data_IF_282668957878
#
_entry.id   IF_282668957878
#
_cell.length_a   1.000
_cell.length_b   1.000
_cell.length_c   1.000
_cell.angle_alpha   90.00
_cell.angle_beta   90.00
_cell.angle_gamma   90.00
#
_symmetry.space_group_name_H-M   'P 1'
#
loop_
_entity.id
_entity.type
_entity.pdbx_description
1 polymer ?
#
# COMPACT_ATOMS: atom_id res chain seq x y z
N UNK A 1 -16.33 -46.05 -30.14
CA UNK A 1 -15.26 -45.23 -30.55
C UNK A 1 -15.10 -44.00 -30.24
N UNK A 2 -14.64 -43.22 -29.62
CA UNK A 2 -14.32 -41.55 -28.58
C UNK A 2 -13.40 -41.24 -29.84
N UNK A 3 -13.86 -39.97 -30.03
CA UNK A 3 -12.90 -39.01 -30.31
C UNK A 3 -12.44 -37.73 -29.81
N UNK A 4 -12.10 -37.16 -28.63
CA UNK A 4 -12.16 -36.24 -28.21
C UNK A 4 -10.53 -35.43 -28.83
N UNK A 5 -10.77 -33.73 -29.07
CA UNK A 5 -9.78 -33.46 -29.47
C UNK A 5 -9.13 -32.40 -28.44
N UNK A 6 -7.93 -32.63 -27.66
CA UNK A 6 -7.22 -31.73 -26.91
C UNK A 6 -6.69 -31.35 -27.28
N UNK A 7 -7.26 -29.32 -26.65
CA UNK A 7 -6.66 -27.96 -26.60
C UNK A 7 -5.10 -28.67 -26.04
N UNK A 8 -3.65 -28.33 -26.35
CA UNK A 8 -2.38 -28.28 -25.42
C UNK A 8 -2.38 -26.65 -25.14
N UNK A 9 -2.57 -26.85 -23.49
CA UNK A 9 -2.30 -25.91 -23.33
C UNK A 9 -0.75 -25.66 -22.43
N UNK A 10 0.32 -24.97 -22.93
CA UNK A 10 1.51 -25.04 -22.66
C UNK A 10 1.70 -24.43 -21.00
N UNK A 11 2.25 -25.46 -20.29
CA UNK A 11 2.74 -25.38 -18.85
C UNK A 11 3.38 -24.27 -18.52
N UNK A 12 3.48 -22.44 -18.67
CA UNK A 12 4.26 -21.55 -18.06
C UNK A 12 4.55 -22.21 -16.99
N UNK A 13 5.68 -22.49 -15.80
CA UNK A 13 6.00 -22.79 -14.45
C UNK A 13 5.59 -21.66 -14.12
N UNK A 14 4.93 -22.15 -12.51
CA UNK A 14 5.00 -21.01 -11.54
C UNK A 14 6.12 -20.40 -11.35
N UNK A 15 7.32 -21.30 -11.53
CA UNK A 15 8.64 -20.75 -11.04
C UNK A 15 9.26 -19.50 -11.90
N UNK A 16 8.72 -19.70 -13.22
CA UNK A 16 9.27 -17.97 -14.13
C UNK A 16 8.51 -16.68 -13.46
N UNK A 17 7.24 -16.70 -12.71
CA UNK A 17 6.31 -15.42 -11.99
C UNK A 17 6.54 -15.15 -10.82
N UNK A 18 6.77 -16.35 -10.09
CA UNK A 18 7.62 -16.22 -8.75
C UNK A 18 8.97 -15.34 -8.33
N UNK A 19 10.38 -15.34 -9.45
CA UNK A 19 11.39 -15.68 -8.82
C UNK A 19 11.50 -13.90 -9.39
N UNK A 20 10.72 -13.10 -10.00
CA UNK A 20 11.12 -11.63 -9.65
C UNK A 20 10.01 -10.99 -9.24
N UNK A 21 8.94 -11.64 -8.54
CA UNK A 21 8.01 -10.91 -7.54
C UNK A 21 9.16 -10.97 -6.27
N UNK A 22 9.71 -12.24 -5.65
CA UNK A 22 10.35 -12.34 -4.51
C UNK A 22 11.99 -12.03 -4.64
N UNK A 23 12.27 -11.24 -5.85
CA UNK A 23 13.37 -10.28 -5.72
C UNK A 23 13.17 -8.74 -5.85
N UNK A 24 12.13 -8.74 -6.03
CA UNK A 24 11.82 -6.98 -5.43
C UNK A 24 11.61 -6.61 -4.28
N UNK A 25 10.46 -8.10 -3.53
CA UNK A 25 10.19 -7.53 -2.24
C UNK A 25 11.12 -7.41 -0.99
N UNK A 26 12.30 -8.29 -1.89
CA UNK A 26 13.82 -8.53 -0.97
C UNK A 26 14.53 -7.19 -1.21
N UNK A 27 14.25 -6.93 -2.14
CA UNK A 27 14.77 -5.15 -2.68
C UNK A 27 14.30 -4.03 -1.41
N UNK A 28 13.03 -4.26 -2.14
CA UNK A 28 12.07 -3.13 -1.15
C UNK A 28 12.36 -3.52 0.23
N UNK A 29 12.64 -4.28 1.04
CA UNK A 29 12.51 -4.81 2.23
C UNK A 29 13.74 -4.43 2.68
N UNK A 30 15.01 -4.44 2.40
CA UNK A 30 16.30 -4.45 2.90
C UNK A 30 16.47 -2.91 2.85
N UNK A 31 15.87 -1.97 1.30
CA UNK A 31 15.75 -0.51 1.43
C UNK A 31 15.43 0.29 2.42
N UNK A 32 13.70 -0.60 3.13
CA UNK A 32 13.18 0.33 3.94
C UNK A 32 14.11 -0.11 5.39
N UNK A 33 14.36 -1.29 5.75
CA UNK A 33 15.43 -1.78 6.74
C UNK A 33 16.43 -0.86 7.21
N UNK A 34 17.24 -0.25 5.92
CA UNK A 34 18.73 0.45 5.56
C UNK A 34 17.70 1.82 5.93
N UNK A 35 16.50 2.41 6.11
CA UNK A 35 16.51 3.37 6.20
C UNK A 35 15.85 3.80 7.58
N UNK A 36 15.56 3.03 8.39
CA UNK A 36 14.65 3.13 9.22
C UNK A 36 15.77 3.08 10.69
N UNK A 37 17.01 2.24 10.53
CA UNK A 37 17.79 2.30 11.88
C UNK A 37 19.26 2.68 11.83
N UNK A 38 19.69 3.65 11.03
CA UNK A 38 20.75 4.52 11.26
C UNK A 38 22.11 3.99 11.34
N UNK A 39 21.97 3.20 10.64
CA UNK A 39 23.59 1.63 10.58
C UNK A 39 24.79 2.63 9.59
N UNK A 40 25.87 2.63 10.33
CA UNK A 40 27.49 3.14 9.35
C UNK A 40 27.35 2.78 8.47
N UNK A 41 27.50 2.90 6.76
CA UNK A 41 27.44 2.04 5.62
C UNK A 41 28.62 1.46 5.16
N UNK A 42 30.19 1.46 6.21
CA UNK A 42 31.03 0.39 5.63
C UNK A 42 30.93 -1.09 5.86
N UNK A 43 29.87 -1.64 5.97
CA UNK A 43 29.59 -3.46 6.93
C UNK A 43 28.29 -3.66 5.56
N UNK A 44 27.75 -2.38 5.63
CA UNK A 44 26.36 -2.91 4.56
C UNK A 44 26.74 -3.27 3.18
N UNK A 45 27.97 -2.35 2.56
CA UNK A 45 27.86 -2.70 1.17
C UNK A 45 28.62 -3.95 0.96
N UNK A 46 29.50 -4.76 1.99
CA UNK A 46 30.32 -5.98 1.89
C UNK A 46 29.21 -7.09 1.80
N UNK A 47 27.80 -7.01 2.27
CA UNK A 47 27.23 -7.68 2.36
C UNK A 47 26.25 -8.19 1.56
N UNK A 48 25.95 -6.42 0.62
CA UNK A 48 24.86 -6.55 -0.81
C UNK A 48 25.71 -6.89 -1.77
N UNK A 49 27.28 -6.75 -2.16
CA UNK A 49 28.22 -7.24 -2.92
C UNK A 49 28.17 -9.05 -2.59
N UNK A 50 28.26 -9.56 -1.17
CA UNK A 50 27.97 -10.70 -1.39
C UNK A 50 26.53 -11.43 -1.69
N UNK A 51 25.83 -11.31 -1.49
CA UNK A 51 24.31 -11.59 -2.10
C UNK A 51 24.50 -11.82 -3.15
N UNK A 52 24.55 -10.76 -4.17
CA UNK A 52 24.34 -9.75 -5.65
C UNK A 52 25.70 -11.34 -6.45
N UNK A 53 26.63 -11.38 -6.08
CA UNK A 53 27.63 -12.33 -6.60
C UNK A 53 27.08 -13.96 -6.28
N UNK A 54 26.53 -14.01 -4.78
CA UNK A 54 25.91 -15.57 -4.88
C UNK A 54 24.85 -15.62 -5.85
N UNK A 55 23.61 -14.74 -5.92
CA UNK A 55 22.73 -14.42 -7.26
C UNK A 55 23.15 -15.03 -8.48
N UNK A 56 24.48 -13.85 -9.04
CA UNK A 56 24.57 -13.95 -10.07
C UNK A 56 25.29 -15.30 -10.54
N UNK A 57 25.83 -16.04 -9.37
CA UNK A 57 26.46 -17.56 -9.79
C UNK A 57 25.52 -18.74 -9.66
N UNK A 58 24.15 -18.47 -9.03
CA UNK A 58 23.06 -19.37 -9.18
C UNK A 58 22.58 -18.93 -10.18
N UNK A 59 22.60 -18.08 -10.69
CA UNK A 59 22.25 -17.83 -12.25
C UNK A 59 23.06 -18.55 -13.36
N UNK A 60 24.29 -18.50 -13.30
CA UNK A 60 24.92 -18.82 -14.27
C UNK A 60 25.25 -20.85 -14.27
N UNK A 61 24.78 -20.91 -12.74
CA UNK A 61 24.57 -22.55 -12.82
C UNK A 61 23.09 -22.91 -13.51
N UNK A 62 21.92 -22.35 -12.93
CA UNK A 62 21.58 -22.69 -13.50
C UNK A 62 20.83 -22.66 -15.00
N UNK A 63 21.59 -22.09 -16.00
CA UNK A 63 21.50 -21.96 -17.13
C UNK A 63 21.78 -22.97 -17.98
N UNK A 64 22.91 -23.67 -17.25
CA UNK A 64 24.09 -24.50 -17.59
C UNK A 64 24.08 -25.67 -18.01
N UNK A 65 22.18 -26.86 -17.29
CA UNK A 65 22.06 -27.64 -17.04
C UNK A 65 20.59 -27.83 -17.69
N UNK A 66 20.39 -28.01 -18.73
CA UNK A 66 19.25 -28.58 -19.73
C UNK A 66 19.42 -29.69 -20.24
N UNK A 67 19.96 -30.98 -19.92
CA UNK A 67 20.37 -31.89 -20.57
C UNK A 67 20.06 -32.83 -19.27
N UNK A 68 19.00 -32.81 -18.42
CA UNK A 68 18.77 -34.41 -17.88
C UNK A 68 16.87 -34.76 -17.59
N UNK A 69 16.87 -36.05 -17.91
CA UNK A 69 15.08 -36.18 -17.65
C UNK A 69 14.29 -35.69 -16.26
N UNK A 70 12.96 -35.85 -16.49
CA UNK A 70 12.30 -35.29 -15.87
C UNK A 70 11.30 -36.02 -14.42
N UNK A 71 12.35 -36.67 -14.24
CA UNK A 71 11.78 -37.33 -12.95
C UNK A 71 12.75 -36.99 -11.72
N UNK A 72 14.07 -36.00 -11.26
CA UNK A 72 14.85 -35.42 -10.77
C UNK A 72 14.32 -33.71 -10.29
N UNK A 73 13.59 -33.89 -10.94
CA UNK A 73 12.83 -31.97 -10.50
C UNK A 73 11.87 -31.71 -9.27
N UNK A 74 11.41 -33.10 -8.56
CA UNK A 74 10.28 -32.47 -7.61
C UNK A 74 11.07 -32.99 -6.04
N UNK A 75 12.11 -33.88 -5.89
CA UNK A 75 12.36 -34.11 -4.77
C UNK A 75 13.80 -33.09 -4.30
N UNK A 76 14.25 -32.25 -5.36
CA UNK A 76 15.15 -31.33 -4.98
C UNK A 76 14.45 -29.55 -5.31
N UNK A 77 13.48 -29.69 -5.54
CA UNK A 77 12.88 -28.23 -5.67
C UNK A 77 12.41 -27.25 -4.16
N UNK A 78 11.68 -28.60 -3.47
CA UNK A 78 11.19 -28.12 -1.87
C UNK A 78 12.46 -27.92 -1.13
N UNK A 79 13.76 -28.47 -1.32
CA UNK A 79 14.87 -28.09 -0.61
C UNK A 79 15.50 -26.79 -0.96
N UNK A 80 15.26 -26.31 -1.70
CA UNK A 80 15.80 -24.79 -1.95
C UNK A 80 15.28 -23.64 -1.53
N UNK A 81 13.97 -23.64 -1.32
CA UNK A 81 13.01 -22.74 -0.41
C UNK A 81 13.10 -23.32 0.70
N UNK A 82 12.90 -24.42 1.28
CA UNK A 82 13.18 -24.46 2.66
C UNK A 82 15.00 -24.04 3.03
N UNK A 83 15.93 -23.48 2.02
CA UNK A 83 16.81 -23.04 2.92
C UNK A 83 17.13 -21.93 2.69
N UNK A 84 16.19 -20.81 2.22
CA UNK A 84 16.13 -19.14 2.69
C UNK A 84 15.41 -18.48 3.51
N UNK A 85 14.26 -19.70 3.97
CA UNK A 85 13.70 -18.84 5.38
C UNK A 85 14.24 -19.69 6.37
N UNK A 86 15.37 -20.45 6.53
CA UNK A 86 15.88 -20.73 7.63
C UNK A 86 17.31 -19.36 7.94
N UNK A 87 17.55 -18.65 7.01
CA UNK A 87 18.61 -17.65 6.96
C UNK A 87 18.18 -15.98 8.09
N UNK A 88 17.11 -16.25 8.05
CA UNK A 88 16.31 -15.15 8.66
C UNK A 88 15.59 -15.50 10.15
N UNK A 89 15.83 -16.86 11.06
CA UNK A 89 15.21 -17.04 12.27
C UNK A 89 16.12 -17.50 13.02
N UNK A 90 17.55 -17.11 12.68
CA UNK A 90 18.71 -18.17 13.76
C UNK A 90 19.19 -16.74 14.78
N UNK A 91 18.67 -15.29 14.29
CA UNK A 91 19.59 -14.65 14.78
C UNK A 91 19.63 -14.22 16.11
N UNK A 92 18.39 -14.83 16.79
CA UNK A 92 17.92 -14.97 18.51
C UNK A 92 18.36 -15.77 19.02
N UNK A 93 19.46 -15.80 20.15
CA UNK A 93 19.59 -16.30 21.29
C UNK A 93 20.24 -18.06 20.53
N UNK A 94 21.82 -18.34 21.05
CA UNK A 94 22.43 -18.63 22.43
C UNK A 94 23.61 -18.56 22.20
N UNK A 95 24.44 -17.90 23.49
CA UNK A 95 25.59 -18.63 24.04
C UNK A 95 26.87 -18.78 23.80
N UNK A 96 27.53 -19.09 24.44
CA UNK A 96 28.63 -18.56 25.50
C UNK A 96 29.81 -18.30 25.47
N UNK A 97 30.82 -17.46 26.73
CA UNK A 97 31.97 -17.44 26.87
C UNK A 97 33.40 -18.03 26.63
N UNK A 98 34.65 -17.49 27.21
CA UNK A 98 36.00 -18.14 27.09
C UNK A 98 36.96 -18.05 26.97
N UNK A 99 37.60 -17.23 26.88
CA UNK A 99 39.48 -17.24 26.77
C UNK A 99 39.56 -15.40 26.75
N UNK A 100 40.79 -15.27 27.94
CA UNK A 100 41.25 -15.19 28.86
C UNK A 100 42.68 -14.38 29.00
N UNK A 101 42.68 -13.93 30.49
CA UNK A 101 44.02 -12.97 30.82
C UNK A 101 44.14 -12.79 32.08
N UNK A 102 44.39 -13.74 33.00
CA UNK A 102 44.20 -13.24 34.23
C UNK A 102 45.63 -12.15 34.37
N UNK A 103 45.30 -11.07 35.57
CA UNK A 103 45.62 -11.74 36.98
C UNK A 103 45.05 -10.53 38.20
N UNK A 104 45.46 -10.94 39.53
CA UNK A 104 45.04 -9.90 40.30
C UNK A 104 45.54 -9.13 41.27
N UNK A 105 45.48 -7.77 41.81
CA UNK A 105 45.86 -7.60 42.95
C UNK A 105 45.09 -7.06 44.32
N UNK A 106 45.56 -6.71 44.98
CA UNK A 106 44.41 -6.94 46.42
C UNK A 106 44.18 -5.45 46.96
N UNK A 107 43.36 -5.28 47.71
CA UNK A 107 43.02 -4.64 48.89
C UNK A 107 43.26 -3.26 49.59
N UNK A 108 42.70 -2.16 49.90
CA UNK A 108 42.86 -1.15 51.30
C UNK A 108 41.44 -0.73 50.89
N UNK A 109 41.55 -0.35 52.31
CA UNK A 109 39.92 0.39 53.12
C UNK A 109 40.15 1.48 53.14
N UNK A 110 39.02 2.22 53.13
CA UNK A 110 38.68 3.28 53.98
C UNK A 110 37.13 3.16 54.07
N UNK A 111 36.97 3.92 55.80
CA UNK A 111 35.48 3.45 56.02
C UNK A 111 35.08 4.86 55.70
N UNK A 112 33.80 5.34 56.14
CA UNK A 112 32.89 6.62 56.51
C UNK A 112 32.59 7.35 55.56
N UNK A 113 31.38 8.27 55.35
CA UNK A 113 30.32 8.56 55.85
C UNK A 113 29.21 8.31 55.27
N UNK A 114 28.20 7.79 55.41
CA UNK A 114 27.05 8.18 54.96
C UNK A 114 26.32 9.30 55.58
N UNK A 115 26.14 10.20 54.79
CA UNK A 115 25.07 11.40 54.90
C UNK A 115 24.10 11.47 54.14
N UNK A 116 22.66 10.12 54.60
CA UNK A 116 21.63 11.19 54.02
C UNK A 116 21.44 12.66 54.90
N UNK A 117 21.32 13.80 53.99
CA UNK A 117 20.53 15.23 54.20
C UNK A 117 21.16 16.34 53.63
N UNK A 118 20.42 16.78 52.76
CA UNK A 118 20.40 17.65 51.62
C UNK A 118 20.94 17.70 50.40
N UNK A 119 20.10 17.85 49.29
CA UNK A 119 18.59 18.53 49.06
C UNK A 119 18.27 18.37 48.20
N UNK A 120 16.33 17.96 48.63
CA UNK A 120 15.75 18.11 47.81
C UNK A 120 15.07 19.15 46.46
N UNK A 121 15.94 20.08 46.97
CA UNK A 121 15.42 21.35 45.91
C UNK A 121 16.54 21.77 45.28
N UNK A 122 16.85 20.87 44.14
CA UNK A 122 17.63 20.87 43.14
C UNK A 122 17.22 20.54 41.70
N UNK A 123 15.49 20.50 41.42
CA UNK A 123 15.37 20.55 40.16
C UNK A 123 15.33 21.45 39.37
N UNK A 124 16.29 22.03 39.22
CA UNK A 124 16.97 22.85 38.32
C UNK A 124 15.81 23.24 36.99
N UNK A 125 15.11 24.08 36.87
CA UNK A 125 14.53 24.90 36.05
C UNK A 125 15.24 25.05 34.47
N UNK A 126 15.95 24.17 34.11
CA UNK A 126 16.51 23.80 32.82
C UNK A 126 15.50 23.80 32.31
N UNK A 127 15.16 25.46 31.21
CA UNK A 127 14.61 25.49 30.37
C UNK A 127 14.33 24.24 29.02
N UNK A 128 13.80 23.64 28.63
CA UNK A 128 13.68 22.70 27.94
C UNK A 128 13.84 22.93 26.68
N UNK A 129 15.28 23.25 26.13
CA UNK A 129 15.42 24.38 25.24
C UNK A 129 16.06 23.34 23.78
N UNK A 130 15.58 22.25 24.27
CA UNK A 130 15.27 21.71 22.74
C UNK A 130 14.41 21.53 21.79
N UNK A 131 14.34 21.73 20.37
CA UNK A 131 12.88 22.41 19.75
C UNK A 131 12.20 21.09 19.67
N UNK A 132 12.89 19.76 19.62
CA UNK A 132 12.07 18.66 19.62
C UNK A 132 11.47 17.91 20.78
N UNK A 133 12.35 18.86 22.02
CA UNK A 133 10.95 17.94 23.54
C UNK A 133 10.32 19.00 23.36
N UNK A 134 10.11 20.33 22.89
CA UNK A 134 9.26 21.26 23.07
C UNK A 134 7.98 20.88 21.90
N UNK A 135 8.47 20.73 21.04
CA UNK A 135 7.43 20.12 19.58
C UNK A 135 6.80 18.72 20.07
N UNK A 136 7.62 18.19 20.50
CA UNK A 136 6.92 16.47 20.94
C UNK A 136 5.72 16.78 22.14
N UNK A 137 6.34 17.95 23.51
CA UNK A 137 5.64 18.39 24.47
C UNK A 137 4.14 19.21 24.14
N UNK A 138 4.35 19.41 23.09
CA UNK A 138 3.36 20.03 22.68
C UNK A 138 2.07 19.55 21.69
N UNK A 139 2.73 18.12 20.67
CA UNK A 139 2.25 17.87 20.45
C UNK A 139 1.19 16.71 21.16
N UNK A 140 1.94 16.03 22.29
CA UNK A 140 1.34 15.23 23.21
C UNK A 140 -0.05 15.79 23.95
N UNK A 141 -0.26 17.36 24.05
CA UNK A 141 -1.38 18.00 24.64
C UNK A 141 -2.29 18.25 23.45
N UNK A 142 -2.03 18.45 22.43
CA UNK A 142 -2.51 18.62 21.30
C UNK A 142 -3.77 17.81 20.88
N UNK A 143 -5.23 17.51 20.55
CA UNK A 143 -6.04 16.73 19.70
C UNK A 143 -5.94 18.12 18.61
N UNK A 144 -5.37 17.42 17.46
CA UNK A 144 -6.00 17.93 16.53
C UNK A 144 -7.80 17.97 16.22
N UNK A 145 -8.02 18.85 15.47
CA UNK A 145 -9.40 18.69 15.25
C UNK A 145 -9.28 17.64 13.96
N UNK A 146 -10.70 16.83 13.62
CA UNK A 146 -11.03 16.61 12.47
C UNK A 146 -10.60 17.23 11.20
N UNK A 147 -9.99 16.29 10.60
CA UNK A 147 -10.06 17.21 8.56
C UNK A 147 -11.44 17.33 8.86
N UNK A 148 -12.05 19.05 7.92
CA UNK A 148 -13.03 19.75 7.64
C UNK A 148 -12.19 19.96 6.56
N UNK A 149 -12.67 19.66 5.58
CA UNK A 149 -12.01 20.73 4.10
C UNK A 149 -12.75 21.58 3.80
N UNK A 150 -13.95 21.90 3.94
CA UNK A 150 -15.31 22.48 3.32
C UNK A 150 -14.80 23.97 4.59
N UNK A 151 -14.84 23.78 5.87
CA UNK A 151 -14.28 24.33 6.91
C UNK A 151 -12.62 25.31 6.25
N UNK A 152 -11.78 24.48 6.22
CA UNK A 152 -10.57 25.00 6.08
C UNK A 152 -10.67 25.86 4.70
N UNK A 153 -11.33 25.45 3.51
CA UNK A 153 -11.36 25.84 2.03
C UNK A 153 -11.93 27.06 2.52
N UNK A 154 -12.82 27.25 3.28
CA UNK A 154 -13.95 28.41 3.70
C UNK A 154 -12.84 29.88 4.38
N UNK A 155 -12.25 29.27 5.01
CA UNK A 155 -11.04 29.78 6.03
C UNK A 155 -10.29 30.56 5.50
N UNK A 156 -9.94 30.10 4.54
CA UNK A 156 -8.56 30.20 3.12
C UNK A 156 -8.76 31.06 2.46
N UNK A 157 -10.03 31.17 1.75
CA UNK A 157 -10.75 32.19 1.39
C UNK A 157 -11.00 33.54 1.72
N UNK A 158 -11.10 33.87 3.23
CA UNK A 158 -11.45 34.30 3.97
C UNK A 158 -13.17 34.52 3.49
N UNK A 159 -13.47 33.28 3.82
CA UNK A 159 -15.29 33.27 3.60
C UNK A 159 -15.89 32.34 4.46
N UNK A 160 -15.59 33.15 5.53
CA UNK A 160 -16.03 32.14 7.05
C UNK A 160 -17.66 32.72 7.00
N UNK A 161 -18.27 33.63 6.64
CA UNK A 161 -19.69 34.27 7.23
C UNK A 161 -20.43 33.86 5.34
N UNK A 162 -19.88 33.38 4.86
CA UNK A 162 -20.73 33.00 3.34
C UNK A 162 -21.63 32.19 4.36
N UNK A 163 -23.09 31.33 3.74
CA UNK A 163 -23.55 30.07 3.80
C UNK A 163 -22.78 29.13 3.88
N UNK A 164 -23.14 27.86 4.41
CA UNK A 164 -22.40 26.72 4.09
C UNK A 164 -22.58 26.36 3.10
N UNK A 165 -22.33 25.59 2.22
CA UNK A 165 -22.71 24.32 0.78
C UNK A 165 -23.33 23.48 1.48
N UNK A 166 -24.31 23.16 0.75
CA UNK A 166 -24.65 21.75 0.75
C UNK A 166 -23.88 20.62 0.86
N UNK A 167 -23.67 19.88 1.80
CA UNK A 167 -22.92 18.39 1.72
C UNK A 167 -23.51 17.57 0.96
N UNK A 168 -22.52 16.94 0.14
CA UNK A 168 -22.59 16.14 -0.85
C UNK A 168 -23.35 14.65 -0.50
N UNK A 169 -24.22 14.55 -1.72
CA UNK A 169 -25.22 13.17 -1.09
C UNK A 169 -24.20 12.24 -1.46
N UNK A 170 -24.49 11.18 -0.68
CA UNK A 170 -23.84 9.55 -0.84
C UNK A 170 -24.67 9.00 -1.82
N UNK A 171 -25.61 9.00 -1.83
CA UNK A 171 -26.69 8.26 -1.91
C UNK A 171 -27.22 9.01 -4.05
N UNK A 172 -27.28 8.40 -5.02
CA UNK A 172 -27.58 8.63 -6.09
C UNK A 172 -28.57 7.91 -7.19
N UNK A 173 -29.29 7.99 -8.24
CA UNK A 173 -29.93 7.76 -8.90
C UNK A 173 -29.47 8.37 -10.15
N UNK A 174 -29.18 7.31 -11.13
CA UNK A 174 -29.04 7.15 -12.93
C UNK A 174 -29.51 6.91 -13.52
N UNK A 175 -30.23 7.19 -14.95
CA UNK A 175 -30.36 6.24 -15.39
C UNK A 175 -29.77 5.69 -16.87
N UNK A 176 -30.17 4.68 -17.47
CA UNK A 176 -29.12 3.76 -17.96
C UNK A 176 -28.96 4.61 -19.15
N UNK A 177 -27.42 4.46 -19.78
CA UNK A 177 -27.09 5.19 -20.64
C UNK A 177 -26.60 6.49 -20.91
N UNK A 178 -26.93 6.88 -18.85
CA UNK A 178 -26.76 8.45 -18.75
C UNK A 178 -25.16 9.12 -18.99
N UNK A 179 -25.42 10.05 -20.06
CA UNK A 179 -24.36 10.80 -20.27
C UNK A 179 -23.51 11.72 -19.09
N UNK A 180 -22.16 11.51 -18.52
CA UNK A 180 -21.91 12.58 -17.79
C UNK A 180 -20.56 12.87 -17.47
N UNK A 181 -19.90 14.24 -17.89
CA UNK A 181 -18.41 14.59 -17.55
C UNK A 181 -17.90 14.47 -16.25
N UNK A 182 -17.22 13.80 -16.26
CA UNK A 182 -16.36 14.17 -14.87
C UNK A 182 -14.75 14.98 -15.19
N UNK A 183 -14.16 15.31 -13.85
CA UNK A 183 -13.15 15.68 -13.65
C UNK A 183 -11.94 14.62 -13.11
N UNK A 184 -10.80 14.61 -14.10
CA UNK A 184 -10.07 13.29 -13.84
C UNK A 184 -8.74 13.77 -13.09
N UNK A 185 -8.12 12.95 -12.48
CA UNK A 185 -6.47 13.82 -12.24
C UNK A 185 -5.34 12.76 -13.20
N UNK A 186 -4.26 13.42 -13.84
CA UNK A 186 -3.28 13.04 -14.19
C UNK A 186 -2.64 13.17 -13.29
N UNK A 187 -2.24 11.90 -12.89
CA UNK A 187 -1.43 12.22 -11.55
C UNK A 187 0.54 12.16 -12.26
N UNK A 188 0.69 11.64 -13.45
CA UNK A 188 1.82 12.24 -13.69
C UNK A 188 2.10 13.90 -14.16
N UNK A 189 0.97 14.22 -14.82
CA UNK A 189 1.09 15.97 -14.66
C UNK A 189 0.38 16.80 -13.52
N UNK A 190 -0.17 16.52 -12.48
CA UNK A 190 -0.48 16.92 -11.25
C UNK A 190 -1.83 17.92 -12.05
N UNK A 191 -2.23 17.53 -13.35
CA UNK A 191 -3.25 17.98 -13.51
C UNK A 191 -4.97 17.97 -13.75
N UNK A 192 -5.72 18.42 -13.51
CA UNK A 192 -7.16 17.85 -13.92
C UNK A 192 -7.75 17.90 -15.26
N UNK A 193 -7.86 17.45 -15.95
CA UNK A 193 -8.71 17.16 -17.18
C UNK A 193 -10.09 16.57 -16.92
N UNK A 194 -11.35 17.05 -18.43
CA UNK A 194 -12.43 16.28 -18.21
C UNK A 194 -12.30 15.29 -19.11
N UNK A 195 -13.41 14.32 -18.47
CA UNK A 195 -14.01 12.97 -19.62
C UNK A 195 -15.05 12.80 -20.02
N UNK A 196 -15.72 12.68 -20.99
CA UNK A 196 -17.01 12.43 -21.28
C UNK A 196 -17.13 10.90 -20.87
N UNK A 197 -18.35 10.38 -20.72
CA UNK A 197 -18.46 8.87 -20.00
C UNK A 197 -20.08 8.45 -20.48
N UNK A 198 -20.07 7.63 -20.34
CA UNK A 198 -21.60 6.81 -20.63
C UNK A 198 -21.81 5.54 -19.23
N UNK A 199 -23.12 5.82 -18.84
CA UNK A 199 -23.25 4.59 -17.52
C UNK A 199 -23.44 3.65 -18.41
N UNK A 200 -22.52 2.63 -18.51
CA UNK A 200 -22.58 1.16 -18.91
C UNK A 200 -23.35 0.02 -17.66
N UNK A 201 -23.23 0.57 -16.93
CA UNK A 201 -24.18 -0.66 -15.89
C UNK A 201 -24.48 0.39 -14.50
N UNK A 202 -24.82 -0.78 -13.73
CA UNK A 202 -25.22 -0.35 -12.34
C UNK A 202 -26.17 -1.58 -11.63
N UNK A 203 -25.93 -1.27 -10.23
CA UNK A 203 -26.54 -2.33 -8.84
C UNK A 203 -26.53 -1.78 -7.59
N UNK A 204 -27.33 -2.17 -6.70
CA UNK A 204 -27.30 -1.33 -5.70
C UNK A 204 -26.34 -0.45 -4.85
N UNK A 205 -24.74 -0.68 -4.98
CA UNK A 205 -24.17 -0.05 -4.55
C UNK A 205 -23.15 0.55 -5.78
N UNK A 206 -22.71 0.42 -7.17
CA UNK A 206 -22.38 1.03 -7.82
C UNK A 206 -22.89 1.28 -8.66
N UNK A 207 -21.87 2.71 -9.65
CA UNK A 207 -22.84 3.06 -10.65
C UNK A 207 -21.42 2.70 -11.49
N UNK A 208 -21.16 2.31 -12.93
CA UNK A 208 -19.98 1.79 -13.47
C UNK A 208 -20.06 3.42 -14.60
N UNK A 209 -19.30 4.14 -14.75
CA UNK A 209 -19.53 5.08 -16.09
C UNK A 209 -17.85 4.31 -17.01
N UNK A 210 -18.01 4.67 -18.29
CA UNK A 210 -17.30 4.07 -19.37
C UNK A 210 -16.81 5.37 -19.86
N UNK A 211 -15.85 5.81 -20.13
CA UNK A 211 -15.38 6.84 -20.70
C UNK A 211 -15.61 6.70 -22.64
N UNK A 212 -15.77 7.94 -23.05
CA UNK A 212 -16.66 7.55 -24.36
C UNK A 212 -15.28 7.28 -25.21
N UNK A 213 -15.49 5.86 -25.89
CA UNK A 213 -14.09 5.39 -26.97
C UNK A 213 -13.68 4.68 -26.48
N UNK A 214 -13.96 4.20 -24.84
CA UNK A 214 -13.55 2.97 -24.38
C UNK A 214 -13.69 2.14 -24.70
N UNK A 215 -13.09 0.50 -25.23
CA UNK A 215 -13.79 -0.34 -25.44
C UNK A 215 -14.13 -1.34 -24.12
N UNK A 216 -15.62 -2.07 -24.43
CA UNK A 216 -15.76 -2.78 -23.10
C UNK A 216 -15.76 -4.12 -23.84
N UNK A 217 -15.39 -5.30 -23.33
CA UNK A 217 -15.83 -6.93 -23.52
C UNK A 217 -17.48 -6.91 -23.48
N UNK A 218 -17.99 -7.57 -24.46
CA UNK A 218 -19.46 -8.40 -23.52
C UNK A 218 -19.13 -8.77 -22.45
N UNK A 219 -20.49 -8.76 -21.61
CA UNK A 219 -20.71 -9.00 -20.19
C UNK A 219 -19.80 -8.86 -19.42
N UNK A 220 -18.82 -7.91 -19.20
CA UNK A 220 -17.47 -7.29 -18.14
C UNK A 220 -18.29 -6.82 -17.44
N UNK A 221 -19.15 -5.53 -17.68
CA UNK A 221 -19.92 -4.57 -16.74
C UNK A 221 -20.44 -6.00 -15.43
N UNK A 222 -20.98 -6.33 -16.08
CA UNK A 222 -22.55 -7.39 -15.25
C UNK A 222 -21.48 -8.34 -14.39
N UNK A 223 -20.52 -8.88 -14.92
CA UNK A 223 -19.25 -9.92 -15.06
C UNK A 223 -18.52 -8.57 -13.41
N UNK A 224 -18.18 -7.73 -13.31
CA UNK A 224 -17.44 -6.76 -12.34
C UNK A 224 -18.86 -6.53 -11.48
N UNK A 225 -19.36 -5.94 -11.51
CA UNK A 225 -21.17 -5.52 -10.83
C UNK A 225 -21.28 -7.27 -10.26
N UNK A 226 -21.38 -8.38 -10.46
CA UNK A 226 -21.25 -9.15 -9.91
C UNK A 226 -20.51 -9.62 -8.71
N UNK A 227 -19.06 -9.49 -9.17
CA UNK A 227 -17.95 -9.89 -8.47
C UNK A 227 -17.64 -9.11 -7.33
N UNK A 228 -18.09 -7.62 -7.46
CA UNK A 228 -18.03 -6.43 -6.14
C UNK A 228 -19.43 -7.05 -5.54
N UNK A 229 -20.12 -6.93 -5.77
CA UNK A 229 -21.81 -7.42 -4.47
C UNK A 229 -21.24 -8.69 -3.98
N UNK A 230 -20.99 -9.96 -4.83
CA UNK A 230 -21.38 -10.88 -4.13
C UNK A 230 -20.33 -11.52 -3.29
N UNK A 231 -18.55 -10.54 -3.44
CA UNK A 231 -17.71 -10.48 -2.64
C UNK A 231 -17.05 -9.51 -2.63
N UNK A 232 -16.39 -8.52 -3.05
CA UNK A 232 -15.42 -7.34 -2.73
C UNK A 232 -16.41 -6.94 -1.59
N UNK A 233 -17.54 -6.63 -1.60
CA UNK A 233 -18.54 -5.69 -1.19
C UNK A 233 -18.71 -6.70 0.70
N UNK A 234 -18.86 -7.87 0.16
CA UNK A 234 -19.32 -8.45 2.08
C UNK A 234 -18.25 -8.76 2.41
N UNK A 235 -16.84 -8.40 2.13
CA UNK A 235 -15.69 -9.06 2.34
C UNK A 235 -14.92 -7.70 2.91
N UNK A 236 -15.47 -6.62 2.84
CA UNK A 236 -15.30 -5.03 2.95
C UNK A 236 -15.69 -4.79 3.95
N UNK A 237 -17.21 -4.94 4.29
CA UNK A 237 -18.00 -4.70 5.18
C UNK A 237 -17.96 -5.76 6.63
N UNK A 238 -17.21 -6.79 6.33
CA UNK A 238 -16.57 -7.52 7.47
C UNK A 238 -15.63 -7.13 7.72
N UNK A 239 -14.10 -6.49 7.54
CA UNK A 239 -12.96 -5.98 7.49
C UNK A 239 -13.17 -4.42 8.13
N UNK A 240 -14.16 -3.96 7.43
CA UNK A 240 -14.09 -2.33 8.06
C UNK A 240 -15.29 -1.58 8.05
N UNK A 241 -16.24 -2.09 8.18
CA UNK A 241 -18.09 -1.86 8.43
C UNK A 241 -18.42 -1.64 7.49
N UNK A 242 -19.98 -1.42 7.61
CA UNK A 242 -20.81 -1.40 6.47
C UNK A 242 -20.89 0.03 5.68
N UNK A 243 -21.21 0.26 4.89
CA UNK A 243 -21.44 1.43 3.93
C UNK A 243 -22.43 2.42 4.80
N UNK A 244 -22.46 3.74 4.81
CA UNK A 244 -23.43 4.44 4.87
C UNK A 244 -24.82 4.04 4.12
N UNK A 245 -26.05 3.66 4.57
CA UNK A 245 -27.06 3.62 3.47
C UNK A 245 -27.19 4.03 2.78
N UNK A 246 -27.47 3.59 1.34
CA UNK A 246 -28.04 4.14 0.04
C UNK A 246 -26.63 4.46 -0.21
N UNK A 247 -25.55 4.45 0.10
CA UNK A 247 -24.46 4.74 -0.66
C UNK A 247 -24.19 3.97 -2.21
N UNK A 248 -23.92 5.10 -2.73
CA UNK A 248 -23.53 4.84 -4.42
C UNK A 248 -22.08 4.93 -4.49
N UNK A 249 -21.56 4.07 -5.01
CA UNK A 249 -20.06 4.38 -5.57
C UNK A 249 -20.05 4.31 -6.85
N UNK A 250 -19.83 5.34 -7.67
CA UNK A 250 -19.37 6.01 -8.58
C UNK A 250 -18.02 5.35 -9.01
N UNK A 251 -18.18 4.53 -10.47
CA UNK A 251 -16.63 3.94 -10.45
C UNK A 251 -16.45 4.82 -12.58
N UNK A 252 -15.45 5.12 -12.53
CA UNK A 252 -14.99 5.80 -13.65
C UNK A 252 -14.23 5.15 -14.38
N UNK A 253 -14.44 4.39 -15.81
CA UNK A 253 -13.64 3.25 -16.33
C UNK A 253 -13.06 4.15 -17.57
N UNK A 254 -11.59 4.62 -17.28
CA UNK A 254 -11.03 5.49 -18.85
C UNK A 254 -9.67 5.48 -18.24
N UNK A 255 -9.18 6.36 -19.27
CA UNK A 255 -7.98 6.71 -18.90
C UNK A 255 -7.76 7.93 -18.05
N UNK A 256 -6.82 6.91 -17.07
CA UNK A 256 -6.42 7.77 -15.68
C UNK A 256 -4.56 7.90 -16.01
N UNK A 257 -4.17 8.20 -15.95
CA UNK A 257 -2.99 8.44 -16.32
C UNK A 257 -1.64 8.59 -15.07
N UNK A 258 -0.91 7.73 -14.96
CA UNK A 258 0.27 7.32 -13.49
C UNK A 258 -0.24 6.36 -12.67
N UNK A 259 -1.79 5.90 -12.88
CA UNK A 259 -1.79 5.12 -11.92
C UNK A 259 -2.91 4.08 -12.43
N UNK A 260 -2.85 2.84 -11.32
CA UNK A 260 -3.70 1.88 -12.42
C UNK A 260 -5.56 1.98 -11.43
N UNK A 261 -5.49 3.19 -10.14
CA UNK A 261 -6.70 3.30 -10.07
C UNK A 261 -6.58 4.28 -8.86
N UNK A 262 -7.87 4.88 -8.37
CA UNK A 262 -7.52 5.77 -7.14
C UNK A 262 -9.21 5.96 -6.34
N UNK A 263 -9.02 6.33 -5.41
CA UNK A 263 -10.08 7.03 -4.48
C UNK A 263 -9.44 8.22 -4.19
N UNK A 264 -11.01 9.30 -4.56
CA UNK A 264 -10.51 10.57 -4.43
C UNK A 264 -11.58 10.81 -3.37
N UNK A 265 -11.19 11.42 -2.52
CA UNK A 265 -11.85 11.99 -1.42
C UNK A 265 -12.15 13.41 -1.35
N UNK A 266 -11.72 14.30 -2.21
CA UNK A 266 -11.95 15.79 -2.75
C UNK A 266 -13.06 15.63 -3.72
N UNK A 267 -13.56 14.22 -4.20
CA UNK A 267 -14.73 14.44 -4.62
C UNK A 267 -15.79 14.55 -3.77
N UNK A 268 -15.52 14.14 -2.43
CA UNK A 268 -16.31 14.49 -1.15
C UNK A 268 -17.23 15.59 -1.13
N UNK A 269 -16.57 16.77 -1.48
CA UNK A 269 -16.46 18.45 -0.93
C UNK A 269 -17.47 18.58 -2.24
N UNK A 270 -18.38 20.18 -2.26
CA UNK A 270 -18.67 20.69 -2.69
C UNK A 270 -17.86 21.42 -3.66
N UNK A 271 -18.39 21.79 -4.84
CA UNK A 271 -17.38 22.46 -5.89
C UNK A 271 -16.98 23.89 -5.25
N UNK A 272 -17.63 24.71 -4.46
CA UNK A 272 -17.34 25.51 -3.93
C UNK A 272 -16.29 25.33 -3.21
N UNK A 273 -16.05 24.00 -2.76
CA UNK A 273 -15.13 24.26 -1.93
C UNK A 273 -13.87 23.87 -2.33
N UNK A 274 -13.98 22.75 -3.50
CA UNK A 274 -13.15 22.31 -4.59
C UNK A 274 -13.32 22.34 -5.80
N UNK A 275 -12.97 23.34 -6.74
CA UNK A 275 -13.71 23.14 -8.36
C UNK A 275 -13.22 21.92 -9.28
N UNK A 276 -12.30 20.94 -9.08
CA UNK A 276 -12.65 19.69 -9.55
C UNK A 276 -13.60 18.80 -8.44
N UNK A 277 -13.61 18.97 -7.88
CA UNK A 277 -14.89 17.82 -7.11
C UNK A 277 -15.87 17.54 -8.13
N UNK A 278 -16.59 16.23 -8.41
CA UNK A 278 -17.34 15.36 -8.92
C UNK A 278 -18.50 15.39 -8.27
N UNK A 279 -18.72 15.62 -6.72
CA UNK A 279 -19.99 15.68 -6.05
C UNK A 279 -20.66 14.42 -5.89
N UNK A 280 -19.43 13.13 -5.79
CA UNK A 280 -19.92 11.78 -5.19
C UNK A 280 -18.95 10.79 -4.56
N UNK A 281 -19.34 10.00 -4.35
CA UNK A 281 -18.29 8.92 -3.46
C UNK A 281 -17.50 8.11 -5.34
N UNK A 282 -16.52 8.44 -5.03
CA UNK A 282 -16.14 7.91 -6.88
C UNK A 282 -14.20 7.31 -6.64
N UNK A 283 -14.52 6.15 -7.53
CA UNK A 283 -13.09 5.52 -7.80
C UNK A 283 -12.90 5.63 -9.32
N UNK A 284 -11.50 5.55 -9.93
CA UNK A 284 -10.70 5.94 -11.21
C UNK A 284 -10.51 4.83 -11.28
N UNK A 285 -10.89 3.94 -12.24
CA UNK A 285 -9.73 3.52 -12.93
C UNK A 285 -9.49 2.95 -14.47
N UNK A 286 -7.84 2.66 -14.19
CA UNK A 286 -6.91 3.09 -15.76
C UNK A 286 -7.21 1.52 -16.47
N UNK A 287 -8.07 1.96 -17.57
CA UNK A 287 -8.54 1.07 -18.58
C UNK A 287 -7.00 0.45 -19.15
N UNK A 288 -6.01 1.45 -19.53
CA UNK A 288 -4.98 1.29 -20.15
C UNK A 288 -4.45 -0.12 -19.27
N UNK A 289 -4.43 0.26 -18.12
CA UNK A 289 -3.75 -0.95 -17.16
C UNK A 289 -4.89 -2.13 -16.99
N UNK A 290 -6.02 -2.13 -16.57
CA UNK A 290 -6.42 -3.16 -16.36
C UNK A 290 -8.26 -2.54 -16.81
N UNK A 291 -8.36 -3.69 -16.88
CA UNK A 291 -10.47 -3.60 -17.62
C UNK A 291 -11.77 -4.28 -17.09
N UNK A 292 -12.43 -3.76 -16.71
CA UNK A 292 -14.05 -4.57 -16.51
C UNK A 292 -14.02 -6.21 -16.61
N UNK A 293 -14.41 -6.85 -15.77
CA UNK A 293 -14.81 -8.75 -15.95
C UNK A 293 -13.22 -9.45 -15.70
N UNK A 294 -11.98 -8.43 -15.59
CA UNK A 294 -10.65 -9.19 -15.12
C UNK A 294 -10.62 -9.06 -13.87
N UNK A 295 -10.03 -9.78 -13.51
CA UNK A 295 -9.75 -10.07 -12.07
C UNK A 295 -8.58 -9.29 -11.12
N UNK A 296 -8.10 -8.76 -12.24
CA UNK A 296 -6.97 -7.82 -11.62
C UNK A 296 -7.69 -6.68 -11.42
N UNK A 297 -8.66 -6.05 -12.64
CA UNK A 297 -9.36 -4.68 -12.22
C UNK A 297 -10.42 -4.97 -10.71
N UNK A 298 -11.22 -6.01 -10.38
CA UNK A 298 -11.58 -6.32 -8.95
C UNK A 298 -10.89 -6.46 -8.18
N UNK A 299 -9.87 -7.18 -8.35
CA UNK A 299 -8.59 -6.83 -7.05
C UNK A 299 -8.38 -4.89 -6.92
N UNK A 300 -8.09 -4.50 -7.59
CA UNK A 300 -7.53 -2.66 -7.80
C UNK A 300 -8.71 -1.71 -7.28
N UNK A 301 -10.09 -2.37 -7.68
CA UNK A 301 -11.28 -1.91 -7.43
C UNK A 301 -11.80 -2.31 -6.02
N UNK A 302 -11.40 -3.20 -5.24
CA UNK A 302 -11.51 -3.55 -3.73
C UNK A 302 -10.79 -2.95 -2.85
N UNK A 303 -9.12 -2.48 -3.38
CA UNK A 303 -8.19 -1.70 -2.92
C UNK A 303 -8.57 -0.64 -2.22
#
# INVERSE_FOLDING_TARGET
>A
MVWQEAVRVESVSIIEIIAPCVLEVSSIFAKWVMAADGYSGYRAGRLVGAVERRIDTLWRLGSAKSRWSGRWRIRHGLSLVASASLIALTSVWVLPGASGATSPESASNHSGTSIFGRDADAIGDAPVSDPAIVTRNVLARVTPPRRDEVALSRRYRGACTDPLPTPVALSRTAEAGEHRRFWVLDEGKRTFFQADTTLAGQSDHLLLYVQDGVPVAPGAIDETIRQFEEKSLPLLERVFGALPPGTRISVFNGRVPGVGGYFSSSDLVPVQSNPYSNERVMVYMNTDTTKPGQRRYDGVLAH
#
